data_IF_026505615531
#
_entry.id   IF_026505615531
#
_cell.length_a   1.000
_cell.length_b   1.000
_cell.length_c   1.000
_cell.angle_alpha   90.00
_cell.angle_beta   90.00
_cell.angle_gamma   90.00
#
_symmetry.space_group_name_H-M   'P 1'
#
loop_
_entity.id
_entity.type
_entity.pdbx_description
1 polymer ?
#
# COMPACT_ATOMS: atom_id res chain seq x y z
N UNK A 1 6.14 -1.37 -0.38
CA UNK A 1 4.43 -1.57 -0.27
C UNK A 1 4.15 -2.12 1.25
N UNK A 2 4.61 -3.66 1.33
CA UNK A 2 4.51 -4.18 2.90
C UNK A 2 4.39 -3.51 3.87
N UNK A 3 5.54 -3.20 3.76
CA UNK A 3 6.35 -2.25 5.20
C UNK A 3 5.02 -0.88 5.13
N UNK A 4 5.22 -0.42 4.19
CA UNK A 4 3.87 1.02 4.40
C UNK A 4 2.72 0.22 4.78
N UNK A 5 2.11 -0.59 4.76
CA UNK A 5 0.43 -1.37 5.18
C UNK A 5 1.00 -1.77 6.79
N UNK A 6 2.09 -1.98 6.98
CA UNK A 6 2.58 -2.56 8.31
C UNK A 6 2.50 -1.31 9.03
N UNK A 7 3.12 -0.41 8.63
CA UNK A 7 2.74 1.02 9.19
C UNK A 7 1.70 1.48 9.38
N UNK A 8 1.14 1.43 8.50
CA UNK A 8 -0.47 1.96 8.57
C UNK A 8 -1.22 1.24 9.73
N UNK A 9 -0.67 -0.20 9.18
CA UNK A 9 -1.68 -0.62 10.97
C UNK A 9 -1.16 -0.16 12.16
N UNK A 10 0.06 -0.28 12.26
CA UNK A 10 0.54 0.36 13.43
C UNK A 10 0.19 1.41 14.24
N UNK A 11 -0.12 2.41 13.03
CA UNK A 11 -0.07 3.82 13.10
C UNK A 11 -1.75 3.73 14.31
N UNK A 12 -2.63 2.30 12.96
CA UNK A 12 -3.98 2.24 13.69
C UNK A 12 -4.19 1.43 15.09
N UNK A 13 -2.74 1.49 15.82
CA UNK A 13 -3.39 0.54 16.62
C UNK A 13 -3.63 -1.13 16.55
N UNK A 14 -3.42 -2.04 15.71
CA UNK A 14 -4.06 -2.77 14.78
C UNK A 14 -2.39 -3.66 15.11
N UNK A 15 -2.70 -4.66 15.74
CA UNK A 15 -1.62 -6.07 16.58
C UNK A 15 -1.11 -6.01 15.55
N UNK A 16 0.54 -6.40 16.00
CA UNK A 16 1.53 -6.70 15.48
C UNK A 16 1.68 -8.14 15.08
N UNK A 17 2.75 -8.73 14.21
CA UNK A 17 2.86 -9.80 13.91
C UNK A 17 1.75 -10.89 13.39
N UNK A 18 2.12 -12.29 13.37
CA UNK A 18 1.65 -13.19 12.31
C UNK A 18 -0.02 -13.56 12.83
N UNK A 19 -0.20 -13.25 13.77
CA UNK A 19 -1.32 -13.54 14.80
C UNK A 19 -2.56 -12.48 14.46
N UNK A 20 -1.79 -11.19 14.14
CA UNK A 20 -3.18 -10.14 13.49
C UNK A 20 -3.13 -10.06 12.14
N UNK A 21 -2.38 -10.34 11.25
CA UNK A 21 -1.64 -9.44 9.96
C UNK A 21 -0.88 -10.76 9.17
N UNK A 22 -1.42 -10.75 7.83
CA UNK A 22 -0.22 -11.94 6.64
C UNK A 22 0.05 -10.61 5.37
N UNK A 23 0.97 -10.45 5.52
CA UNK A 23 1.74 -9.76 4.62
C UNK A 23 2.76 -10.18 3.23
N UNK A 24 2.39 -10.09 2.14
CA UNK A 24 2.92 -10.98 0.95
C UNK A 24 4.10 -9.79 1.18
N UNK A 25 5.31 -9.87 0.80
CA UNK A 25 6.41 -8.72 0.22
C UNK A 25 6.15 -8.09 -0.95
N UNK A 26 6.04 -6.50 -1.10
CA UNK A 26 5.46 -6.14 -2.14
C UNK A 26 5.59 -6.40 -3.50
N UNK A 27 5.78 -6.04 -4.31
CA UNK A 27 6.57 -5.75 -6.05
C UNK A 27 6.89 -4.20 -5.85
N UNK A 28 6.32 -2.99 -5.72
CA UNK A 28 6.27 -1.50 -5.61
C UNK A 28 6.87 -1.25 -4.67
N UNK A 29 7.70 -0.43 -5.04
CA UNK A 29 8.70 0.24 -4.08
C UNK A 29 8.07 2.05 -3.72
N UNK A 30 7.15 2.11 -2.48
CA UNK A 30 7.02 2.99 -2.10
C UNK A 30 8.34 3.70 -1.14
N UNK A 31 8.94 4.39 -1.51
CA UNK A 31 9.89 4.84 -1.13
C UNK A 31 9.59 6.37 -0.27
N UNK A 32 8.62 6.69 -0.41
CA UNK A 32 7.57 8.04 0.61
C UNK A 32 6.37 7.94 1.02
N UNK A 33 5.85 7.46 1.99
CA UNK A 33 4.55 7.76 1.84
C UNK A 33 3.95 8.63 3.28
N UNK A 34 3.04 9.91 3.27
CA UNK A 34 3.20 10.48 4.33
C UNK A 34 1.27 10.98 4.35
N UNK A 35 0.52 10.88 5.38
CA UNK A 35 -0.46 10.77 5.16
C UNK A 35 -0.69 11.71 6.95
N UNK A 36 -2.03 13.26 6.74
CA UNK A 36 -2.24 13.40 7.76
C UNK A 36 -3.58 13.51 7.72
N UNK A 37 -4.26 12.85 9.11
CA UNK A 37 -5.47 12.55 9.67
C UNK A 37 -6.47 12.32 8.54
N UNK A 38 -5.97 11.19 8.29
CA UNK A 38 -6.41 10.04 7.19
C UNK A 38 -6.98 8.87 7.78
N UNK A 39 -8.20 8.07 8.22
CA UNK A 39 -9.04 6.88 8.43
C UNK A 39 -7.79 5.80 7.29
N UNK A 40 -7.90 4.72 8.21
CA UNK A 40 -7.14 3.75 7.93
C UNK A 40 -7.43 2.63 6.55
N UNK A 41 -8.85 2.80 6.09
CA UNK A 41 -9.35 1.63 5.11
C UNK A 41 -8.81 2.53 3.91
N UNK A 42 -9.53 4.18 3.71
CA UNK A 42 -8.80 4.58 2.65
C UNK A 42 -6.85 4.88 2.55
N UNK A 43 -5.83 4.64 3.64
CA UNK A 43 -5.13 4.73 3.40
C UNK A 43 -4.55 3.34 2.61
N UNK A 44 -4.91 2.70 3.74
CA UNK A 44 -4.77 0.86 2.40
C UNK A 44 -5.18 1.09 1.11
N UNK A 45 -6.38 1.26 0.87
CA UNK A 45 -6.84 1.44 -0.32
C UNK A 45 -5.64 2.08 -0.98
N UNK A 46 -5.02 3.17 -0.97
CA UNK A 46 -4.57 4.04 -2.03
C UNK A 46 -2.89 3.17 -2.18
N UNK A 47 -2.62 2.11 -1.06
CA UNK A 47 -1.71 1.35 -1.24
C UNK A 47 -1.95 0.12 -2.15
N UNK A 48 -2.87 -0.28 -1.74
CA UNK A 48 -3.60 -1.54 -2.22
C UNK A 48 -3.70 -1.27 -3.95
N UNK A 49 -4.04 0.35 -4.91
CA UNK A 49 -3.66 0.52 -5.91
C UNK A 49 -2.71 1.19 -6.31
N UNK A 50 -2.07 1.37 -5.62
CA UNK A 50 -0.23 1.08 -5.99
C UNK A 50 0.70 0.31 -6.54
N UNK A 51 0.28 -0.64 -5.86
CA UNK A 51 0.65 -2.13 -5.54
C UNK A 51 0.21 -3.13 -6.75
N UNK A 52 -1.52 -2.72 -6.88
CA UNK A 52 -1.83 -3.66 -7.98
C UNK A 52 -2.78 -4.94 -7.10
N UNK A 53 -2.02 -4.80 -6.14
CA UNK A 53 -2.23 -6.61 -5.32
C UNK A 53 -4.12 -6.47 -4.54
N UNK A 54 -4.38 -7.01 -3.54
CA UNK A 54 -5.86 -6.61 -2.69
C UNK A 54 -5.24 -6.66 -1.18
N UNK A 55 -5.94 -6.35 -0.42
CA UNK A 55 -5.88 -6.06 1.02
C UNK A 55 -7.54 -6.27 1.75
N UNK A 56 -7.23 -7.43 2.49
CA UNK A 56 -8.79 -7.87 2.71
C UNK A 56 -8.68 -8.79 4.15
N UNK A 57 -10.04 -8.74 4.75
CA UNK A 57 -9.67 -9.42 6.08
C UNK A 57 -9.95 -11.11 5.85
N UNK A 58 -9.53 -12.07 6.48
CA UNK A 58 -9.34 -13.48 6.22
C UNK A 58 -10.29 -13.99 7.53
N UNK A 59 -10.41 -14.59 7.27
CA UNK A 59 -11.89 -15.65 8.41
C UNK A 59 -11.27 -15.79 9.27
N UNK A 60 -9.91 -15.62 9.48
CA UNK A 60 -9.56 -15.58 11.29
C UNK A 60 -9.28 -14.49 12.07
N UNK A 61 -10.14 -13.38 10.97
CA UNK A 61 -9.73 -11.72 11.33
C UNK A 61 -8.33 -11.33 11.14
N UNK A 62 -7.44 -11.55 10.58
CA UNK A 62 -6.47 -11.15 10.17
C UNK A 62 -6.64 -10.25 9.14
N UNK A 63 -5.79 -8.88 8.70
CA UNK A 63 -5.79 -8.46 7.60
C UNK A 63 -4.62 -9.00 6.92
N UNK A 64 -5.15 -9.19 5.70
CA UNK A 64 -4.14 -10.32 4.48
C UNK A 64 -3.60 -9.00 3.71
N UNK A 65 -2.48 -8.71 2.90
CA UNK A 65 -2.41 -8.27 2.11
C UNK A 65 -1.78 -8.87 0.77
N UNK A 66 -2.16 -9.28 0.26
CA UNK A 66 -2.02 -10.19 -1.83
C UNK A 66 -1.02 -9.29 -2.25
N UNK A 67 0.15 -9.17 -3.23
CA UNK A 67 1.10 -8.85 -3.45
C UNK A 67 0.34 -8.65 -4.82
N UNK A 68 0.64 -8.14 -6.04
CA UNK A 68 0.56 -8.54 -7.49
C UNK A 68 0.75 -9.54 -8.09
N UNK A 69 1.92 -9.97 -7.91
CA UNK A 69 2.55 -11.69 -8.03
C UNK A 69 1.68 -12.73 -7.43
N UNK A 70 0.87 -12.46 -6.52
CA UNK A 70 0.00 -13.72 -5.34
C UNK A 70 -0.22 -14.45 -5.83
N UNK A 71 -1.04 -14.08 -7.12
CA UNK A 71 -1.50 -15.56 -8.30
C UNK A 71 -0.44 -16.59 -8.97
N UNK A 72 0.59 -15.88 -9.21
CA UNK A 72 2.07 -16.30 -9.62
C UNK A 72 2.18 -17.05 -8.87
N UNK A 73 1.73 -17.55 -7.95
CA UNK A 73 2.91 -18.59 -6.91
C UNK A 73 1.74 -19.29 -6.05
N UNK A 74 2.25 -20.23 -5.06
CA UNK A 74 1.77 -20.75 -4.17
C UNK A 74 0.11 -21.62 -4.98
N UNK A 75 -1.14 -21.24 -3.93
CA UNK A 75 -2.06 -22.00 -3.91
C UNK A 75 -2.72 -21.55 -5.34
N UNK A 76 -2.06 -20.06 -6.02
CA UNK A 76 -2.82 -19.57 -7.08
C UNK A 76 -2.37 -20.10 -8.39
N UNK A 77 -1.29 -21.33 -8.58
CA UNK A 77 -1.19 -22.12 -9.50
C UNK A 77 -1.66 -23.44 -9.43
N UNK A 78 -2.37 -24.11 -8.53
CA UNK A 78 -3.10 -25.37 -8.54
C UNK A 78 -4.77 -24.94 -8.17
N UNK A 79 -6.10 -25.14 -8.89
CA UNK A 79 -7.04 -25.75 -8.39
C UNK A 79 -7.30 -26.10 -7.21
N UNK A 80 -7.82 -25.25 -6.20
CA UNK A 80 -8.09 -26.02 -4.52
C UNK A 80 -9.73 -26.89 -4.60
N UNK A 81 -10.42 -26.33 -6.01
CA UNK A 81 -11.43 -26.97 -6.17
C UNK A 81 -12.68 -27.40 -7.30
N UNK A 82 -12.59 -28.63 -7.63
CA UNK A 82 -13.49 -28.42 -9.08
C UNK A 82 -15.02 -27.97 -8.51
N UNK A 83 -15.49 -27.37 -9.22
CA UNK A 83 -17.00 -27.53 -9.65
C UNK A 83 -18.19 -27.88 -10.89
N UNK A 84 -18.72 -28.43 -10.23
CA UNK A 84 -19.75 -29.41 -11.82
C UNK A 84 -21.25 -29.31 -11.61
N UNK A 85 -21.71 -29.07 -12.84
CA UNK A 85 -23.08 -29.15 -13.22
C UNK A 85 -23.68 -30.59 -13.26
N UNK A 86 -23.02 -31.84 -13.28
CA UNK A 86 -22.52 -33.15 -13.28
C UNK A 86 -23.58 -33.37 -11.87
N UNK A 87 -24.09 -34.49 -11.62
CA UNK A 87 -25.21 -34.80 -10.83
C UNK A 87 -24.25 -35.83 -9.24
N UNK A 88 -23.33 -36.45 -10.04
CA UNK A 88 -22.50 -36.96 -9.42
C UNK A 88 -20.90 -36.52 -9.03
N UNK A 89 -21.10 -34.89 -9.08
CA UNK A 89 -20.11 -34.51 -8.55
C UNK A 89 -19.67 -34.23 -7.47
N UNK A 90 -18.54 -34.33 -6.74
CA UNK A 90 -18.05 -34.04 -5.49
C UNK A 90 -19.30 -32.36 -4.91
N UNK A 91 -18.70 -31.70 -5.85
CA UNK A 91 -19.19 -30.32 -5.52
C UNK A 91 -20.22 -29.58 -6.95
N UNK A 92 -21.73 -29.88 -6.88
CA UNK A 92 -22.13 -29.49 -7.49
C UNK A 92 -22.90 -27.82 -7.49
N UNK A 93 -22.68 -27.33 -8.51
CA UNK A 93 -23.34 -25.88 -8.58
C UNK A 93 -24.59 -25.79 -8.80
N UNK A 94 -25.52 -24.98 -8.71
CA UNK A 94 -27.18 -24.95 -8.29
C UNK A 94 -27.13 -23.60 -9.64
N UNK A 95 -26.16 -22.68 -10.03
CA UNK A 95 -26.61 -21.46 -11.04
C UNK A 95 -24.91 -21.25 -11.55
N UNK A 96 -24.95 -20.89 -12.60
CA UNK A 96 -24.02 -20.61 -13.63
C UNK A 96 -24.11 -19.45 -14.44
N UNK A 97 -23.87 -18.03 -14.15
CA UNK A 97 -23.98 -17.02 -15.10
C UNK A 97 -22.86 -16.35 -15.69
N UNK A 98 -22.70 -16.24 -16.57
CA UNK A 98 -21.78 -15.74 -17.37
C UNK A 98 -22.12 -14.55 -17.57
N UNK A 99 -21.01 -13.54 -17.24
CA UNK A 99 -21.42 -12.17 -17.07
C UNK A 99 -20.31 -11.50 -18.42
N UNK A 100 -20.94 -10.07 -19.14
CA UNK A 100 -20.42 -9.16 -19.87
C UNK A 100 -19.57 -9.37 -19.80
N UNK A 101 -17.69 -9.61 -20.09
CA UNK A 101 -16.45 -9.00 -20.36
C UNK A 101 -15.99 -7.55 -20.69
N UNK A 102 -17.29 -7.25 -21.58
CA UNK A 102 -16.81 -5.83 -21.99
C UNK A 102 -16.44 -4.71 -20.72
N UNK A 103 -17.08 -5.04 -19.81
CA UNK A 103 -17.08 -3.63 -18.76
C UNK A 103 -15.84 -3.85 -17.71
N UNK A 104 -15.00 -5.27 -18.22
CA UNK A 104 -13.93 -5.53 -17.45
C UNK A 104 -12.70 -5.47 -18.57
N UNK A 105 -12.95 -4.91 -19.85
CA UNK A 105 -11.51 -4.70 -20.77
C UNK A 105 -11.15 -3.05 -20.02
N UNK A 106 -9.51 -3.02 -19.57
CA UNK A 106 -8.33 -1.79 -19.85
C UNK A 106 -7.97 -1.94 -20.75
N UNK A 107 -7.42 -1.07 -21.95
CA UNK A 107 -6.47 -0.78 -22.55
C UNK A 107 -5.67 0.27 -23.05
N UNK A 108 -5.91 0.83 -21.88
CA UNK A 108 -5.10 2.15 -21.80
C UNK A 108 -4.75 2.36 -19.97
N UNK A 109 -3.56 2.00 -20.31
CA UNK A 109 -2.95 2.54 -18.20
C UNK A 109 -2.53 3.75 -18.19
N UNK A 110 -2.55 4.45 -17.31
CA UNK A 110 -1.72 5.60 -17.29
C UNK A 110 -1.66 5.85 -15.47
N UNK A 111 -0.15 6.20 -15.34
CA UNK A 111 0.09 6.73 -14.24
C UNK A 111 1.23 8.42 -13.93
N UNK A 112 0.74 8.41 -13.15
CA UNK A 112 1.33 10.32 -12.33
C UNK A 112 2.74 9.69 -11.83
N UNK A 113 3.90 9.87 -12.37
CA UNK A 113 4.88 8.98 -11.39
C UNK A 113 5.63 10.93 -10.67
N UNK A 114 5.27 10.99 -8.93
CA UNK A 114 5.94 11.67 -8.47
C UNK A 114 7.56 11.45 -8.27
N UNK A 115 8.44 12.18 -8.49
CA UNK A 115 9.31 11.73 -7.79
C UNK A 115 10.31 12.83 -6.94
N UNK A 116 10.86 12.58 -6.14
CA UNK A 116 11.54 13.60 -5.08
C UNK A 116 12.81 13.63 -4.97
N UNK A 117 13.16 14.96 -4.74
CA UNK A 117 14.81 14.99 -4.87
C UNK A 117 15.34 15.26 -3.17
N UNK A 118 16.31 14.66 -2.55
CA UNK A 118 16.87 15.17 -1.81
C UNK A 118 18.09 16.06 -1.24
N UNK A 119 17.62 17.08 -0.26
CA UNK A 119 18.94 17.82 -0.49
C UNK A 119 19.94 17.84 0.41
N UNK A 120 20.89 18.67 0.53
CA UNK A 120 22.20 18.64 1.27
C UNK A 120 21.95 18.81 2.77
N UNK A 121 22.31 18.58 3.94
CA UNK A 121 22.12 18.75 5.62
C UNK A 121 22.32 20.19 4.96
N UNK A 122 21.11 20.82 5.77
CA UNK A 122 20.87 22.35 5.72
C UNK A 122 20.10 22.82 7.22
N UNK A 123 20.04 23.68 7.18
CA UNK A 123 19.30 24.39 8.80
C UNK A 123 18.34 24.66 7.96
N UNK A 124 16.89 23.85 8.60
CA UNK A 124 15.60 23.84 8.73
C UNK A 124 14.60 24.50 9.32
N UNK A 125 15.10 24.90 10.14
CA UNK A 125 14.13 25.37 11.28
C UNK A 125 14.91 26.38 12.51
N UNK A 126 14.94 27.47 12.95
CA UNK A 126 15.94 28.19 13.71
C UNK A 126 14.75 28.63 14.56
N UNK A 127 15.40 28.99 16.14
CA UNK A 127 14.33 29.53 17.19
C UNK A 127 14.36 31.08 16.56
N UNK A 128 13.41 31.76 16.92
CA UNK A 128 12.94 33.29 16.05
C UNK A 128 13.14 34.10 17.23
N UNK A 129 13.06 33.79 18.59
CA UNK A 129 13.50 34.20 19.96
C UNK A 129 15.15 34.31 19.89
N UNK A 130 15.72 35.51 19.82
CA UNK A 130 16.94 35.70 20.11
C UNK A 130 17.25 36.84 20.69
N UNK A 131 18.76 36.88 21.22
CA UNK A 131 19.18 38.25 22.35
C UNK A 131 18.37 38.47 22.92
N UNK A 132 17.67 40.06 23.75
CA UNK A 132 17.03 40.04 24.82
C UNK A 132 16.11 39.11 25.20
N UNK A 133 15.27 38.79 24.20
CA UNK A 133 13.86 37.72 24.07
C UNK A 133 13.98 36.19 24.39
N UNK A 134 16.03 35.50 24.27
CA UNK A 134 15.90 34.87 24.20
C UNK A 134 15.17 33.60 24.97
N UNK A 135 15.07 32.87 25.14
CA UNK A 135 13.85 31.80 26.24
C UNK A 135 14.33 31.34 27.79
N UNK A 136 13.99 31.76 28.48
CA UNK A 136 14.74 31.53 29.57
C UNK A 136 14.10 29.74 30.11
N UNK A 137 15.26 29.03 30.78
CA UNK A 137 14.73 27.26 31.42
C UNK A 137 15.59 28.02 33.08
N UNK A 138 14.21 27.77 33.78
CA UNK A 138 14.43 27.36 35.08
C UNK A 138 15.42 26.25 35.60
N UNK A 139 16.18 26.49 36.61
CA UNK A 139 17.01 25.10 36.96
C UNK A 139 16.16 24.28 37.42
N UNK A 140 16.45 22.88 36.70
CA UNK A 140 16.05 21.39 36.19
C UNK A 140 14.72 21.53 36.07
N UNK A 141 14.64 22.30 35.27
CA UNK A 141 13.08 22.26 34.52
C UNK A 141 13.58 21.91 33.31
N UNK A 142 12.50 21.43 32.68
CA UNK A 142 12.81 20.96 30.60
C UNK A 142 11.80 21.78 30.06
N UNK A 143 12.06 22.33 28.74
CA UNK A 143 11.56 22.82 27.97
C UNK A 143 11.67 22.22 26.20
N UNK A 144 10.00 21.92 25.83
CA UNK A 144 10.03 21.14 24.55
C UNK A 144 10.25 22.75 23.46
N UNK A 145 10.76 22.01 22.64
CA UNK A 145 10.76 23.12 21.98
C UNK A 145 10.35 22.55 20.11
N UNK A 146 9.59 22.59 19.35
CA UNK A 146 8.72 22.23 18.44
C UNK A 146 9.31 22.85 16.62
N UNK A 147 10.71 22.39 16.22
CA UNK A 147 10.74 22.55 14.96
C UNK A 147 9.84 21.76 13.53
N UNK A 148 9.44 22.88 13.19
CA UNK A 148 8.52 22.35 11.81
C UNK A 148 8.68 22.57 10.07
N UNK A 149 8.75 21.84 9.63
CA UNK A 149 8.88 22.02 8.37
C UNK A 149 8.66 20.87 7.23
N UNK A 150 7.82 21.78 5.99
CA UNK A 150 8.41 23.36 5.79
C UNK A 150 7.52 23.92 6.49
N UNK A 151 7.88 25.35 6.89
CA UNK A 151 7.24 26.16 7.24
C UNK A 151 6.35 27.23 6.20
N UNK A 152 5.87 27.70 6.47
CA UNK A 152 5.16 28.71 5.45
C UNK A 152 5.86 30.01 4.89
N UNK A 153 7.13 30.02 5.20
CA UNK A 153 8.08 29.78 3.98
C UNK A 153 8.48 29.46 2.86
N UNK A 154 8.75 28.06 2.96
CA UNK A 154 9.72 27.48 2.77
C UNK A 154 8.63 26.83 1.09
N UNK A 155 9.80 27.01 0.03
CA UNK A 155 9.64 26.77 -0.98
C UNK A 155 7.97 25.88 -1.10
N UNK A 156 7.42 26.12 -2.79
CA UNK A 156 5.89 25.30 -2.95
C UNK A 156 6.27 24.03 -2.74
N UNK A 157 7.10 23.31 -3.33
CA UNK A 157 7.71 21.73 -3.52
C UNK A 157 8.13 21.42 -2.10
N UNK A 158 8.42 22.11 -1.28
CA UNK A 158 9.05 21.40 0.02
C UNK A 158 7.77 20.49 0.45
N UNK A 159 8.37 19.17 0.64
CA UNK A 159 7.51 17.51 1.41
C UNK A 159 7.55 17.63 2.27
N UNK A 160 8.54 17.74 3.02
CA UNK A 160 9.07 16.95 4.72
C UNK A 160 10.82 16.99 4.65
N UNK A 161 11.20 16.54 5.69
CA UNK A 161 12.24 16.17 5.91
C UNK A 161 12.61 14.61 5.73
N UNK A 162 13.51 14.24 5.08
CA UNK A 162 14.40 12.50 4.89
C UNK A 162 14.66 12.18 6.23
N UNK A 163 15.51 13.43 6.60
CA UNK A 163 16.82 12.85 7.68
C UNK A 163 16.43 14.06 8.69
N UNK A 164 15.99 14.27 9.79
CA UNK A 164 16.22 15.38 10.80
C UNK A 164 18.28 14.76 11.23
N UNK A 165 19.33 15.64 11.64
CA UNK A 165 20.31 15.60 12.18
C UNK A 165 19.91 16.05 13.78
N UNK A 166 20.32 14.96 14.54
CA UNK A 166 20.45 15.04 15.90
C UNK A 166 21.03 16.60 16.16
N UNK A 167 20.31 16.96 17.20
CA UNK A 167 20.26 18.52 17.87
C UNK A 167 21.90 18.69 18.61
N UNK A 168 22.45 19.09 18.53
CA UNK A 168 24.61 19.11 18.67
C UNK A 168 24.25 20.34 19.66
N UNK A 169 24.69 20.34 20.80
CA UNK A 169 25.27 21.05 21.81
C UNK A 169 26.80 22.21 21.02
N UNK A 170 26.42 23.37 20.93
CA UNK A 170 27.36 24.09 20.59
C UNK A 170 27.01 24.55 19.10
N UNK A 171 26.90 23.89 18.47
CA UNK A 171 26.44 23.50 16.70
C UNK A 171 25.26 23.98 16.80
N UNK A 172 24.24 23.65 17.33
CA UNK A 172 22.63 23.62 17.00
C UNK A 172 22.54 24.35 17.99
N UNK A 173 22.21 24.21 19.28
CA UNK A 173 22.57 25.34 20.53
C UNK A 173 23.34 25.62 21.24
N UNK A 174 23.10 27.05 21.54
CA UNK A 174 23.29 27.75 23.06
C UNK A 174 22.85 28.22 23.80
N UNK A 175 23.66 27.37 25.39
CA UNK A 175 22.99 28.43 26.62
C UNK A 175 24.04 28.84 27.30
N UNK A 176 23.20 30.18 27.25
CA UNK A 176 24.31 30.93 28.00
C UNK A 176 23.11 31.24 29.39
N UNK A 177 23.69 32.39 30.37
CA UNK A 177 23.60 32.90 31.85
C UNK A 177 22.87 34.41 32.15
N UNK A 178 22.52 34.82 30.60
CA UNK A 178 22.38 36.10 30.28
C UNK A 178 21.53 36.27 29.28
N UNK A 179 20.54 36.77 28.65
CA UNK A 179 19.68 36.56 27.32
C UNK A 179 20.25 36.88 25.98
N UNK A 180 21.16 37.99 26.48
CA UNK A 180 21.53 38.84 25.21
C UNK A 180 23.18 38.13 25.02
N UNK A 181 23.43 36.82 25.92
CA UNK A 181 24.86 36.14 25.24
C UNK A 181 25.45 36.65 26.10
N UNK A 182 25.68 37.76 27.18
CA UNK A 182 26.91 38.08 27.24
C UNK A 182 26.70 37.65 28.74
N UNK A 183 26.43 36.64 28.94
CA UNK A 183 26.98 35.77 30.82
C UNK A 183 27.62 34.82 30.48
N UNK A 184 27.94 34.17 30.85
CA UNK A 184 28.42 32.43 31.17
C UNK A 184 27.69 31.59 30.22
N UNK A 185 28.68 31.08 29.63
CA UNK A 185 28.32 29.77 28.86
C UNK A 185 28.03 28.78 29.09
N UNK A 186 27.19 28.12 29.02
CA UNK A 186 26.58 27.05 30.18
C UNK A 186 25.63 26.00 29.28
N UNK A 187 26.03 25.90 27.46
CA UNK A 187 25.99 24.83 26.93
C UNK A 187 26.20 23.19 27.22
N UNK A 188 27.16 23.36 27.52
CA UNK A 188 27.45 21.85 28.15
C UNK A 188 26.57 21.19 29.26
N UNK A 189 25.92 22.53 29.93
CA UNK A 189 24.84 21.74 31.34
C UNK A 189 23.60 22.00 30.99
N UNK A 190 22.88 21.98 29.51
CA UNK A 190 21.91 21.46 29.00
C UNK A 190 21.33 20.52 28.30
N UNK A 191 20.70 19.12 29.30
CA UNK A 191 20.20 18.74 28.46
C UNK A 191 19.75 18.32 27.24
N UNK A 192 19.87 18.09 26.56
CA UNK A 192 19.40 17.63 25.24
C UNK A 192 18.34 16.05 24.63
N UNK A 193 17.28 15.96 24.40
CA UNK A 193 16.95 15.01 23.93
C UNK A 193 15.71 15.34 22.46
N UNK A 194 15.19 14.74 21.66
CA UNK A 194 14.50 14.68 20.47
C UNK A 194 13.66 13.60 19.90
N UNK A 195 12.67 13.71 19.54
CA UNK A 195 11.88 13.14 18.69
C UNK A 195 11.70 13.49 17.38
N UNK A 196 11.45 12.33 16.35
CA UNK A 196 11.84 13.19 15.06
C UNK A 196 10.43 12.23 14.00
N UNK A 197 10.26 12.90 13.20
CA UNK A 197 8.33 12.63 12.10
C UNK A 197 9.48 13.52 11.23
N UNK A 198 8.71 13.25 10.08
CA UNK A 198 8.63 13.57 8.63
C UNK A 198 8.50 15.19 8.14
N UNK A 199 8.01 15.57 9.36
CA UNK A 199 7.23 17.52 9.55
C UNK A 199 7.90 18.16 10.53
N UNK A 200 8.18 17.49 11.43
CA UNK A 200 8.58 17.97 12.80
C UNK A 200 9.95 17.23 13.84
N UNK A 201 10.50 18.08 14.32
CA UNK A 201 11.27 17.62 15.50
C UNK A 201 11.17 18.23 16.55
N UNK A 202 10.83 17.36 17.82
CA UNK A 202 10.84 18.08 18.95
C UNK A 202 11.83 18.17 19.34
N UNK A 203 12.46 19.10 20.30
CA UNK A 203 13.60 19.18 21.40
C UNK A 203 13.14 19.57 22.43
N UNK A 204 13.58 18.67 23.12
CA UNK A 204 13.34 19.13 24.85
C UNK A 204 14.69 19.55 25.16
N UNK A 205 15.16 20.45 25.67
CA UNK A 205 16.25 20.88 26.62
C UNK A 205 16.17 20.97 28.03
N UNK A 206 16.90 20.53 28.58
CA UNK A 206 16.48 20.22 30.36
C UNK A 206 17.87 21.47 30.78
N UNK A 207 17.61 22.25 31.67
CA UNK A 207 18.49 22.67 32.97
C UNK A 207 19.03 22.54 33.45
N UNK A 208 20.11 21.63 33.63
CA UNK A 208 20.72 20.87 34.88
C UNK A 208 21.88 21.68 35.40
N UNK A 209 21.60 23.37 35.67
CA UNK A 209 22.21 24.20 36.35
C UNK A 209 21.33 24.38 37.36
N UNK A 210 22.36 25.04 38.38
CA UNK A 210 21.40 25.45 39.38
C UNK A 210 21.28 27.04 39.48
N UNK A 211 21.28 27.73 37.95
CA UNK A 211 20.79 28.83 38.05
C UNK A 211 19.73 28.62 36.29
N UNK A 212 19.42 29.75 35.97
CA UNK A 212 18.50 30.05 35.13
C UNK A 212 19.27 30.32 33.92
N UNK A 213 19.07 29.06 32.74
CA UNK A 213 19.63 29.37 31.58
C UNK A 213 18.58 30.30 30.11
N UNK A 214 19.32 30.94 29.80
CA UNK A 214 18.93 31.24 28.31
C UNK A 214 19.25 30.67 27.41
N UNK A 215 18.51 30.44 26.39
CA UNK A 215 18.69 29.82 25.47
C UNK A 215 18.56 30.77 23.92
N UNK A 216 20.23 31.05 23.50
CA UNK A 216 20.37 32.28 23.10
C UNK A 216 20.81 31.71 21.24
N UNK A 217 20.44 30.35 21.13
CA UNK A 217 20.41 29.64 19.77
C UNK A 217 20.17 28.22 19.75
N UNK A 218 19.02 27.95 19.02
CA UNK A 218 18.44 26.50 18.54
C UNK A 218 17.88 26.74 17.43
N UNK A 219 18.48 25.74 16.58
CA UNK A 219 18.37 25.07 15.12
C UNK A 219 18.41 24.04 15.14
N UNK A 220 17.00 23.16 14.06
CA UNK A 220 17.06 21.97 13.42
C UNK A 220 17.79 22.21 12.12
N UNK A 221 18.54 21.10 11.89
CA UNK A 221 19.01 20.79 10.68
C UNK A 221 18.72 19.44 10.36
N UNK A 222 18.77 19.54 9.02
CA UNK A 222 17.65 17.99 8.38
C UNK A 222 18.30 18.07 6.83
N UNK A 223 17.89 17.14 6.14
CA UNK A 223 17.62 17.07 4.37
C UNK A 223 16.22 17.26 4.12
N UNK A 224 15.77 18.25 3.41
CA UNK A 224 14.90 18.56 3.41
C UNK A 224 14.28 17.77 2.13
N UNK A 225 13.03 17.64 2.03
CA UNK A 225 12.36 16.59 0.87
C UNK A 225 11.90 17.77 -0.31
N UNK A 226 11.87 17.97 -1.44
CA UNK A 226 11.35 18.81 -2.33
C UNK A 226 10.71 17.65 -3.73
N UNK A 227 8.76 17.94 -4.14
CA UNK A 227 8.50 17.32 -5.10
C UNK A 227 9.14 17.83 -5.94
N UNK A 228 9.71 17.26 -7.18
CA UNK A 228 9.60 17.23 -8.79
C UNK A 228 8.55 17.58 -9.94
N UNK A 229 8.39 18.15 -10.82
CA UNK A 229 7.19 17.96 -11.25
C UNK A 229 6.90 16.40 -11.81
N UNK A 230 5.93 16.73 -11.93
CA UNK A 230 5.28 14.76 -12.19
C UNK A 230 5.20 14.39 -13.55
N UNK A 231 5.98 13.08 -14.21
CA UNK A 231 6.32 12.73 -15.03
C UNK A 231 4.73 12.14 -15.36
N UNK A 232 4.17 12.03 -16.23
CA UNK A 232 3.20 10.93 -16.87
C UNK A 232 3.55 10.14 -17.44
N UNK A 233 3.29 8.47 -17.42
CA UNK A 233 3.82 7.27 -18.26
C UNK A 233 2.33 6.95 -18.74
N UNK A 234 2.15 6.31 -19.83
CA UNK A 234 1.33 5.26 -20.41
C UNK A 234 1.65 4.21 -21.28
N UNK A 235 0.68 3.52 -20.47
CA UNK A 235 0.79 2.10 -21.89
C UNK A 235 -0.43 1.86 -22.78
N UNK A 236 -0.55 1.44 -23.76
CA UNK A 236 -2.02 0.91 -24.49
C UNK A 236 -1.24 0.20 -25.32
N UNK A 237 -2.81 -0.86 -25.54
CA UNK A 237 -2.55 -1.49 -26.47
C UNK A 237 -3.92 -1.20 -28.23
N UNK A 238 -2.97 -1.07 -28.95
CA UNK A 238 -3.66 -0.73 -30.41
C UNK A 238 -4.73 -1.75 -30.90
N UNK A 239 -4.14 -3.26 -31.01
CA UNK A 239 -5.05 -3.94 -31.08
C UNK A 239 -6.37 -4.38 -30.23
N UNK A 240 -6.03 -4.27 -28.85
CA UNK A 240 -7.55 -4.10 -28.09
C UNK A 240 -8.31 -3.30 -28.23
N UNK A 241 -7.62 -1.67 -28.63
CA UNK A 241 -8.61 -0.55 -29.04
C UNK A 241 -9.22 -0.43 -30.11
N UNK A 242 -8.62 -1.15 -31.07
CA UNK A 242 -9.77 -1.33 -32.58
C UNK A 242 -10.44 -1.94 -32.53
N UNK A 243 -10.29 -3.15 -31.91
CA UNK A 243 -11.45 -4.28 -30.89
C UNK A 243 -12.41 -3.98 -30.37
N UNK A 244 -12.12 -2.78 -29.27
CA UNK A 244 -12.95 -2.41 -28.30
C UNK A 244 -12.95 -1.07 -27.74
N UNK A 245 -12.84 -0.49 -28.50
CA UNK A 245 -12.49 1.07 -28.24
C UNK A 245 -11.49 1.63 -27.46
N UNK A 246 -11.30 2.87 -26.72
CA UNK A 246 -10.39 3.45 -25.80
C UNK A 246 -11.03 2.83 -24.50
N UNK A 247 -10.29 2.11 -23.77
CA UNK A 247 -11.11 2.22 -22.39
C UNK A 247 -9.58 2.39 -21.51
N UNK A 248 -10.05 3.13 -20.98
CA UNK A 248 -8.76 3.99 -20.11
C UNK A 248 -8.61 3.27 -18.63
N UNK A 249 -8.15 3.04 -17.58
CA UNK A 249 -8.38 2.12 -16.23
C UNK A 249 -8.36 3.69 -15.37
N UNK A 250 -9.52 3.23 -14.75
CA UNK A 250 -10.19 4.37 -13.69
C UNK A 250 -8.95 5.09 -12.56
N UNK A 251 -7.80 4.45 -12.12
CA UNK A 251 -7.17 4.53 -11.09
C UNK A 251 -5.83 5.21 -11.92
N UNK A 252 -5.24 6.03 -11.38
CA UNK A 252 -4.00 6.33 -11.33
C UNK A 252 -3.26 6.01 -10.13
N UNK A 253 -2.02 5.21 -10.37
CA UNK A 253 -1.15 5.45 -8.74
C UNK A 253 -0.40 6.41 -8.44
N UNK A 254 -0.17 6.60 -7.31
CA UNK A 254 0.12 7.84 -6.90
C UNK A 254 1.87 7.50 -6.33
N UNK A 255 2.34 6.64 -5.84
CA UNK A 255 3.67 6.52 -4.61
C UNK A 255 4.38 5.83 -5.71
N UNK A 256 4.48 5.63 -6.79
CA UNK A 256 5.59 4.54 -7.83
C UNK A 256 6.68 5.98 -8.04
N UNK A 257 7.66 5.82 -7.21
CA UNK A 257 8.49 7.00 -7.31
C UNK A 257 9.74 6.90 -8.99
N UNK A 258 9.24 5.76 -9.41
CA UNK A 258 10.36 5.54 -11.08
C UNK A 258 9.57 5.43 -11.84
N UNK A 259 9.70 5.90 -13.09
CA UNK A 259 9.36 5.84 -14.28
C UNK A 259 9.26 4.16 -15.27
N UNK A 260 10.28 3.57 -14.77
CA UNK A 260 10.80 2.52 -15.30
C UNK A 260 9.37 1.28 -14.54
N UNK A 261 9.53 1.43 -13.17
CA UNK A 261 8.55 0.77 -12.31
C UNK A 261 7.17 0.95 -13.02
N UNK A 262 6.86 2.10 -13.04
CA UNK A 262 5.57 2.65 -13.16
C UNK A 262 5.43 1.96 -14.35
N UNK A 263 6.24 1.65 -15.72
CA UNK A 263 5.74 0.90 -17.05
C UNK A 263 6.02 -0.37 -16.40
N UNK A 264 6.66 -0.67 -15.93
CA UNK A 264 6.23 -2.07 -15.55
C UNK A 264 5.17 -2.25 -14.99
N UNK A 265 4.36 -1.90 -13.66
CA UNK A 265 2.95 -1.81 -12.93
C UNK A 265 1.94 -1.70 -14.56
N UNK A 266 1.70 -0.98 -15.38
CA UNK A 266 1.35 -0.24 -16.41
C UNK A 266 0.77 -1.37 -17.67
N UNK A 267 2.51 -2.21 -17.83
CA UNK A 267 2.39 -3.34 -18.63
C UNK A 267 1.85 -4.52 -18.08
N UNK A 268 2.01 -5.21 -16.95
CA UNK A 268 1.85 -6.31 -15.89
C UNK A 268 0.11 -5.98 -16.36
N UNK A 269 -0.54 -4.66 -15.68
CA UNK A 269 -2.15 -4.85 -15.66
C UNK A 269 -2.70 -4.96 -17.21
N UNK A 270 -2.13 -3.90 -17.84
CA UNK A 270 -2.06 -3.98 -19.49
C UNK A 270 -2.54 -5.45 -20.25
N UNK A 271 -1.49 -6.40 -19.73
CA UNK A 271 -1.24 -7.77 -20.40
C UNK A 271 -2.85 -8.54 -19.49
N UNK A 272 -3.20 -8.21 -18.45
CA UNK A 272 -4.31 -9.22 -18.06
C UNK A 272 -5.61 -8.37 -17.96
N UNK A 273 -5.47 -7.24 -18.65
CA UNK A 273 -6.81 -6.49 -18.55
C UNK A 273 -7.54 -6.02 -20.31
N UNK A 274 -6.30 -6.16 -21.13
CA UNK A 274 -6.65 -5.81 -22.22
C UNK A 274 -7.63 -6.47 -23.32
N UNK A 275 -7.72 -7.59 -23.30
CA UNK A 275 -8.76 -8.85 -23.96
C UNK A 275 -9.91 -9.20 -23.13
N UNK A 276 -10.99 -9.47 -23.86
CA UNK A 276 -12.05 -10.19 -22.92
C UNK A 276 -11.35 -11.89 -22.40
N UNK A 277 -12.11 -11.57 -21.08
CA UNK A 277 -12.16 -13.22 -20.32
C UNK A 277 -13.29 -13.08 -19.79
N UNK A 278 -13.65 -14.41 -19.70
CA UNK A 278 -15.03 -14.96 -18.94
C UNK A 278 -14.92 -14.54 -17.49
N UNK A 279 -15.96 -13.58 -17.07
CA UNK A 279 -16.20 -13.06 -15.63
C UNK A 279 -17.90 -14.33 -15.05
N UNK A 280 -17.57 -14.93 -14.43
CA UNK A 280 -18.62 -16.00 -14.12
C UNK A 280 -19.21 -15.70 -12.74
N UNK A 281 -20.26 -15.82 -12.33
CA UNK A 281 -21.04 -15.74 -11.30
C UNK A 281 -21.39 -17.53 -10.53
N UNK A 282 -21.03 -17.99 -9.79
CA UNK A 282 -21.19 -19.48 -9.72
C UNK A 282 -22.19 -19.59 -8.33
N UNK A 283 -22.96 -20.11 -8.27
CA UNK A 283 -23.78 -20.01 -7.09
C UNK A 283 -24.14 -21.76 -6.56
N UNK A 284 -23.97 -22.23 -5.24
CA UNK A 284 -24.23 -23.50 -4.60
C UNK A 284 -25.11 -23.20 -3.38
N UNK A 285 -25.55 -24.30 -2.78
CA UNK A 285 -26.12 -24.15 -1.60
C UNK A 285 -25.36 -25.10 -0.73
N UNK A 286 -24.95 -23.96 0.29
CA UNK A 286 -23.58 -25.02 1.22
C UNK A 286 -24.21 -25.41 2.46
N UNK A 287 -25.61 -25.42 2.40
CA UNK A 287 -25.88 -26.44 3.58
C UNK A 287 -26.65 -28.40 2.55
N UNK A 288 -26.60 -28.21 1.45
CA UNK A 288 -26.59 -29.46 0.53
C UNK A 288 -26.11 -30.58 1.25
N UNK A 289 -25.13 -30.43 1.44
CA UNK A 289 -24.18 -31.82 2.11
C UNK A 289 -22.78 -31.31 2.91
N UNK A 290 -21.95 -32.07 3.35
CA UNK A 290 -20.92 -31.63 3.87
C UNK A 290 -20.26 -31.59 2.91
N UNK A 291 -19.47 -31.82 2.21
CA UNK A 291 -18.60 -30.84 0.85
C UNK A 291 -18.59 -29.85 0.59
N UNK A 292 -20.27 -29.31 0.13
CA UNK A 292 -21.05 -28.33 0.47
C UNK A 292 -20.44 -26.82 1.50
N UNK A 293 -20.73 -27.57 3.01
CA UNK A 293 -20.23 -27.10 4.13
C UNK A 293 -18.62 -26.43 4.10
N UNK A 294 -18.11 -27.62 3.83
CA UNK A 294 -16.55 -27.53 3.72
C UNK A 294 -15.74 -26.58 2.58
N UNK A 295 -16.42 -26.81 1.81
CA UNK A 295 -16.27 -25.35 0.85
C UNK A 295 -16.49 -24.13 0.79
N UNK A 296 -17.45 -23.50 1.67
CA UNK A 296 -18.22 -22.33 2.25
C UNK A 296 -17.20 -22.34 3.37
N UNK A 297 -16.34 -22.81 4.11
CA UNK A 297 -15.35 -22.68 5.26
C UNK A 297 -13.84 -22.40 4.70
N UNK A 298 -13.54 -23.09 3.67
CA UNK A 298 -12.90 -23.33 3.29
C UNK A 298 -12.08 -22.47 2.35
N UNK A 299 -12.71 -22.16 1.09
CA UNK A 299 -12.54 -21.44 0.25
C UNK A 299 -12.60 -19.73 0.56
N UNK A 300 -11.46 -18.94 -0.25
CA UNK A 300 -11.38 -17.75 0.25
C UNK A 300 -10.85 -16.47 -1.28
N UNK A 301 -10.95 -15.59 -0.99
CA UNK A 301 -10.94 -14.64 -2.04
C UNK A 301 -9.43 -14.99 -2.47
N UNK A 302 -9.13 -14.98 -3.94
CA UNK A 302 -7.71 -15.10 -4.69
C UNK A 302 -7.23 -16.63 -4.85
N UNK A 303 -8.41 -17.73 -4.49
CA UNK A 303 -7.71 -19.23 -4.68
C UNK A 303 -8.41 -19.43 -6.16
N UNK A 304 -7.76 -20.13 -6.76
CA UNK A 304 -8.01 -20.51 -8.14
C UNK A 304 -8.99 -22.01 -8.06
N UNK A 305 -9.92 -21.99 -8.14
CA UNK A 305 -11.14 -22.81 -8.97
C UNK A 305 -11.33 -23.65 -10.11
N UNK A 306 -11.43 -24.41 -10.56
CA UNK A 306 -11.93 -25.03 -11.54
C UNK A 306 -13.29 -25.06 -11.60
N UNK A 307 -14.04 -24.83 -13.11
CA UNK A 307 -15.94 -24.98 -13.29
C UNK A 307 -15.49 -26.00 -14.58
N UNK A 308 -16.50 -26.74 -14.76
CA UNK A 308 -16.84 -28.01 -15.36
C UNK A 308 -18.33 -27.39 -15.88
N UNK A 309 -18.93 -27.10 -16.70
CA UNK A 309 -20.36 -27.55 -18.06
C UNK A 309 -20.18 -28.64 -18.40
N UNK A 310 -20.36 -29.97 -17.20
CA UNK A 310 -20.52 -30.98 -18.11
C UNK A 310 -21.98 -31.45 -18.82
N UNK A 311 -23.11 -30.81 -18.35
CA UNK A 311 -24.23 -31.04 -18.79
C UNK A 311 -24.68 -29.97 -20.18
N UNK A 312 -23.97 -28.77 -19.91
CA UNK A 312 -24.53 -28.16 -20.70
C UNK A 312 -23.43 -28.12 -22.14
N UNK A 313 -23.26 -28.93 -23.03
CA UNK A 313 -22.64 -29.19 -24.19
C UNK A 313 -21.83 -28.08 -25.03
N UNK A 314 -23.20 -27.07 -25.49
CA UNK A 314 -22.41 -25.76 -26.08
C UNK A 314 -22.07 -24.67 -25.37
N UNK A 315 -21.71 -25.07 -24.23
CA UNK A 315 -20.87 -23.90 -23.31
C UNK A 315 -19.45 -24.35 -23.40
N UNK A 316 -18.97 -25.89 -23.98
CA UNK A 316 -18.08 -26.19 -23.55
C UNK A 316 -16.59 -26.06 -22.43
N UNK A 317 -17.41 -25.56 -21.51
CA UNK A 317 -16.22 -25.13 -20.41
C UNK A 317 -15.95 -26.18 -19.52
N UNK A 318 -14.46 -25.48 -19.31
CA UNK A 318 -14.01 -26.79 -18.70
C UNK A 318 -12.41 -25.89 -18.03
N UNK A 319 -12.11 -24.57 -17.41
CA UNK A 319 -11.50 -24.15 -16.53
C UNK A 319 -11.40 -23.39 -15.67
N UNK A 320 -10.34 -22.73 -15.06
CA UNK A 320 -9.59 -22.40 -13.94
C UNK A 320 -9.78 -21.15 -13.77
N UNK A 321 -10.44 -20.66 -12.64
CA UNK A 321 -10.74 -19.33 -12.20
C UNK A 321 -10.19 -18.91 -10.88
N UNK A 322 -10.18 -17.71 -10.64
CA UNK A 322 -9.84 -17.23 -9.50
C UNK A 322 -11.12 -16.22 -8.31
N UNK A 323 -11.22 -16.85 -7.47
CA UNK A 323 -12.21 -16.04 -6.21
C UNK A 323 -12.12 -14.74 -6.58
N UNK A 324 -12.87 -14.02 -6.85
CA UNK A 324 -12.73 -12.06 -6.48
C UNK A 324 -13.80 -12.51 -5.14
N UNK A 325 -14.63 -12.64 -5.54
CA UNK A 325 -15.52 -12.41 -4.15
C UNK A 325 -16.73 -13.44 -3.53
N UNK A 326 -16.53 -13.57 -2.10
CA UNK A 326 -17.84 -14.52 -1.43
C UNK A 326 -18.76 -13.79 -1.48
N UNK A 327 -19.82 -13.85 -1.66
CA UNK A 327 -21.61 -13.95 -1.19
C UNK A 327 -21.99 -15.21 -0.25
N UNK A 328 -22.37 -14.52 1.05
CA UNK A 328 -23.64 -15.28 1.56
C UNK A 328 -24.65 -14.94 2.03
N UNK A 329 -25.55 -15.50 1.16
CA UNK A 329 -27.38 -15.15 1.14
C UNK A 329 -28.29 -16.62 2.24
N UNK A 330 -28.62 -16.28 3.29
CA UNK A 330 -29.36 -17.18 4.20
C UNK A 330 -30.90 -16.85 4.10
N UNK A 331 -31.64 -17.72 3.37
CA UNK A 331 -32.88 -17.64 3.61
C UNK A 331 -34.16 -17.40 4.64
N UNK A 332 -35.21 -17.31 4.99
CA UNK A 332 -35.78 -17.63 6.10
C UNK A 332 -35.75 -18.91 6.42
N UNK A 333 -36.14 -20.02 5.02
CA UNK A 333 -36.26 -21.44 5.35
C UNK A 333 -34.92 -22.22 5.83
N UNK A 334 -34.07 -21.09 6.03
CA UNK A 334 -32.44 -21.26 6.27
C UNK A 334 -31.41 -22.27 5.36
N UNK A 335 -32.11 -21.70 4.00
CA UNK A 335 -31.19 -22.50 2.61
C UNK A 335 -30.22 -20.86 3.15
N UNK A 336 -28.73 -21.76 2.92
CA UNK A 336 -28.05 -21.01 2.97
C UNK A 336 -26.90 -21.14 1.35
N UNK A 337 -27.15 -20.18 0.53
CA UNK A 337 -26.47 -20.37 -0.65
C UNK A 337 -25.14 -19.27 -1.03
N UNK A 338 -23.97 -19.92 -1.46
CA UNK A 338 -22.84 -19.19 -1.39
C UNK A 338 -22.84 -18.67 -2.77
N UNK A 339 -21.94 -17.56 -3.20
CA UNK A 339 -22.14 -17.38 -4.81
C UNK A 339 -20.51 -16.98 -4.97
N UNK A 340 -19.99 -17.27 -5.86
CA UNK A 340 -18.56 -16.57 -5.94
C UNK A 340 -18.54 -16.10 -7.50
N UNK A 341 -18.12 -14.79 -7.38
CA UNK A 341 -17.57 -13.97 -8.72
C UNK A 341 -16.28 -14.64 -8.94
N UNK A 342 -15.91 -14.78 -10.00
CA UNK A 342 -14.66 -15.39 -10.51
C UNK A 342 -14.03 -15.05 -12.10
N UNK A 343 -12.88 -14.61 -12.16
CA UNK A 343 -12.03 -14.31 -12.86
C UNK A 343 -11.21 -15.29 -14.01
N UNK A 344 -11.24 -15.28 -15.21
CA UNK A 344 -10.26 -16.17 -15.81
C UNK A 344 -9.38 -16.52 -15.47
N UNK A 345 -8.48 -17.76 -14.86
CA UNK A 345 -7.10 -17.56 -14.74
C UNK A 345 -6.49 -17.61 -15.99
N UNK A 346 -6.76 -17.44 -16.91
CA UNK A 346 -5.86 -17.71 -18.82
C UNK A 346 -5.47 -16.09 -18.59
N UNK A 347 -6.17 -15.28 -17.68
CA UNK A 347 -5.59 -13.67 -17.40
C UNK A 347 -3.81 -14.00 -16.97
N UNK A 348 -3.28 -14.73 -16.38
CA UNK A 348 -2.27 -15.04 -15.95
C UNK A 348 -1.17 -16.08 -16.68
N UNK A 349 -1.97 -16.46 -17.85
CA UNK A 349 -0.91 -17.81 -18.07
C UNK A 349 0.06 -17.33 -19.50
N UNK A 350 0.28 -15.87 -19.34
CA UNK A 350 1.45 -15.36 -20.17
C UNK A 350 2.88 -15.04 -18.98
N UNK A 351 2.19 -15.38 -17.93
CA UNK A 351 3.64 -14.97 -16.86
C UNK A 351 4.41 -16.29 -17.19
N UNK A 352 5.43 -16.14 -17.02
CA UNK A 352 6.93 -17.26 -16.57
C UNK A 352 6.19 -17.42 -15.25
N UNK A 353 6.55 -18.85 -14.74
CA UNK A 353 6.16 -19.20 -13.66
C UNK A 353 7.22 -20.25 -13.64
N UNK A 354 8.51 -20.21 -12.69
CA UNK A 354 9.18 -21.13 -12.19
C UNK A 354 8.98 -22.72 -12.18
N UNK A 355 9.40 -23.70 -13.07
CA UNK A 355 9.45 -24.94 -13.42
C UNK A 355 8.03 -25.59 -13.93
N UNK A 356 7.20 -24.32 -13.90
CA UNK A 356 5.78 -24.51 -14.83
C UNK A 356 6.02 -24.16 -16.29
N UNK A 357 6.61 -23.10 -16.87
CA UNK A 357 6.46 -22.48 -18.12
C UNK A 357 7.98 -22.00 -18.59
N UNK A 358 7.85 -22.47 -20.26
CA UNK A 358 9.26 -21.98 -20.44
C UNK A 358 9.24 -20.75 -21.01
N UNK A 359 10.17 -19.70 -20.55
CA UNK A 359 10.36 -18.51 -21.16
C UNK A 359 11.45 -17.96 -22.19
N UNK A 360 10.37 -17.43 -22.59
CA UNK A 360 10.76 -16.86 -24.14
C UNK A 360 9.96 -17.40 -25.63
N UNK A 361 9.26 -18.13 -25.30
CA UNK A 361 8.51 -18.58 -26.10
C UNK A 361 6.88 -18.18 -26.34
N UNK A 362 6.43 -18.64 -25.24
CA UNK A 362 4.82 -18.00 -24.67
C UNK A 362 4.68 -17.65 -24.07
N UNK A 363 5.41 -17.22 -22.77
CA UNK A 363 5.95 -16.36 -21.70
C UNK A 363 6.52 -15.21 -21.27
N UNK A 364 6.31 -14.30 -20.53
CA UNK A 364 7.00 -13.13 -20.21
C UNK A 364 7.24 -13.18 -18.41
N UNK A 365 8.90 -12.52 -18.51
CA UNK A 365 8.45 -12.39 -17.32
C UNK A 365 7.18 -11.47 -16.33
N UNK A 366 6.88 -11.15 -14.90
CA UNK A 366 6.05 -10.42 -14.27
C UNK A 366 6.88 -9.63 -13.53
N UNK A 367 6.83 -8.57 -14.15
CA UNK A 367 7.70 -7.13 -13.30
C UNK A 367 6.90 -6.74 -12.25
#
# INVERSE_FOLDING_TARGET
TDQVVDDILDAAGWGAGSSYRTLDTGKTTITRYWKSATYTVPALQEVESTEGGFIREGKDGKIIFDNRHHRLSGVGLTSQATYSDASDAARVYSGLIMDDPLPHIFNIFESDVQTYTTASVAVLWTLSETGASSPSIAPGVARTYIARYPTTASANNARGVALWTTTAATTDMLGNTAADGSGTNVTASIGISVSKSSETMEITLTNDTSATAYITKLQARGTAITADDPASIKQEDGTSQTAFGKRTWPSKTKFIPDTGEALDWADFNLSIYKDPTAVLQLSYFANRDTNAINEMLDRDISERVTVVAANTADLSLNRDFFIEAVHHQIDANRLHQVTYLLSDALQFSDFWVLNTSALGTSTRLAY
#
